data_IF_815276334207
#
_entry.id   IF_815276334207
#
_cell.length_a   1.000
_cell.length_b   1.000
_cell.length_c   1.000
_cell.angle_alpha   90.00
_cell.angle_beta   90.00
_cell.angle_gamma   90.00
#
_symmetry.space_group_name_H-M   'P 1'
#
loop_
_entity.id
_entity.type
_entity.pdbx_description
1 polymer ?
#
# COMPACT_ATOMS: atom_id res chain seq x y z
N UNK A 1 -28.37 16.28 4.09
CA UNK A 1 -27.00 16.36 4.26
C UNK A 1 -26.77 14.90 5.42
N UNK A 2 -25.77 14.49 5.13
CA UNK A 2 -25.71 13.39 6.75
C UNK A 2 -25.30 13.81 7.83
N UNK A 3 -25.84 13.45 8.50
CA UNK A 3 -25.56 13.67 9.60
C UNK A 3 -23.50 13.37 10.51
N UNK A 4 -23.49 13.92 11.69
CA UNK A 4 -22.09 13.13 12.34
C UNK A 4 -22.12 11.99 12.07
N UNK A 5 -22.88 11.05 12.84
CA UNK A 5 -23.01 10.02 13.39
C UNK A 5 -23.33 8.95 11.05
N UNK A 6 -23.78 9.39 10.52
CA UNK A 6 -23.94 9.13 9.51
C UNK A 6 -22.43 9.13 8.73
N UNK A 7 -21.83 9.84 9.21
CA UNK A 7 -20.65 10.49 7.86
C UNK A 7 -19.80 9.53 8.95
N UNK A 8 -19.31 9.28 9.75
CA UNK A 8 -18.33 8.49 10.47
C UNK A 8 -19.00 6.91 10.17
N UNK A 9 -19.79 6.69 10.16
CA UNK A 9 -20.46 5.22 9.38
C UNK A 9 -19.64 4.91 7.93
N UNK A 10 -19.99 5.88 7.34
CA UNK A 10 -19.82 6.14 5.94
C UNK A 10 -18.16 6.25 5.74
N UNK A 11 -17.69 6.65 6.56
CA UNK A 11 -16.08 6.83 6.35
C UNK A 11 -15.21 5.66 6.77
N UNK A 12 -16.14 4.92 7.87
CA UNK A 12 -15.69 3.53 8.51
C UNK A 12 -15.79 2.38 7.23
N UNK A 13 -16.92 2.39 6.51
CA UNK A 13 -17.34 1.34 5.67
C UNK A 13 -16.31 1.82 4.26
N UNK A 14 -15.33 2.49 4.31
CA UNK A 14 -14.32 2.09 3.30
C UNK A 14 -13.01 2.08 3.88
N UNK A 15 -12.97 1.76 4.84
CA UNK A 15 -11.54 1.49 5.43
C UNK A 15 -11.59 -0.03 5.61
N UNK A 16 -10.56 -0.89 4.90
CA UNK A 16 -10.40 -1.99 5.23
C UNK A 16 -9.04 -2.44 5.43
N UNK A 17 -9.13 -3.40 6.82
CA UNK A 17 -7.45 -4.29 7.33
C UNK A 17 -7.90 -5.45 6.32
N UNK A 18 -6.30 -5.64 5.93
CA UNK A 18 -6.42 -6.76 4.80
C UNK A 18 -5.36 -7.26 5.57
N UNK A 19 -5.61 -8.61 5.71
CA UNK A 19 -4.62 -9.46 6.59
C UNK A 19 -4.21 -10.93 5.85
N UNK A 20 -2.68 -10.46 6.04
CA UNK A 20 -1.99 -11.44 4.84
C UNK A 20 -2.43 -12.64 5.40
N UNK A 21 -2.51 -13.80 4.50
CA UNK A 21 -2.00 -15.25 5.22
C UNK A 21 -1.22 -15.87 5.44
N UNK A 22 -1.43 -16.51 6.71
CA UNK A 22 0.08 -16.90 7.17
C UNK A 22 0.76 -17.57 7.05
N UNK A 23 0.53 -18.64 5.59
CA UNK A 23 1.12 -19.59 4.92
C UNK A 23 2.14 -18.61 4.15
N UNK A 24 1.68 -17.31 3.48
CA UNK A 24 2.53 -16.18 2.44
C UNK A 24 3.35 -15.80 3.34
N UNK A 25 4.95 -15.35 2.93
CA UNK A 25 5.76 -14.62 3.33
C UNK A 25 5.36 -13.35 4.05
N UNK A 26 5.79 -13.57 5.59
CA UNK A 26 5.34 -11.98 6.12
C UNK A 26 6.57 -10.94 6.32
N UNK A 27 7.21 -10.68 5.01
CA UNK A 27 8.38 -9.81 4.95
C UNK A 27 7.71 -8.65 4.92
N UNK A 28 8.22 -7.57 5.44
CA UNK A 28 7.97 -6.19 5.00
C UNK A 28 9.10 -5.01 5.69
N UNK A 29 8.60 -3.94 4.51
CA UNK A 29 9.47 -3.03 5.00
C UNK A 29 9.26 -2.20 5.88
N UNK A 30 9.88 -0.94 6.47
CA UNK A 30 9.23 -0.01 7.51
C UNK A 30 10.19 1.35 6.79
N UNK A 31 8.91 2.03 6.35
CA UNK A 31 9.69 3.57 5.49
C UNK A 31 8.57 4.46 6.50
N UNK A 32 9.75 5.67 6.56
CA UNK A 32 9.25 6.90 6.91
C UNK A 32 8.16 7.80 5.79
N UNK A 33 8.05 7.48 4.83
CA UNK A 33 6.63 7.79 4.17
C UNK A 33 5.49 6.58 3.98
N UNK A 34 5.34 6.14 4.50
CA UNK A 34 4.44 4.90 4.54
C UNK A 34 2.91 4.40 3.75
N UNK A 35 2.84 5.74 3.52
CA UNK A 35 0.94 5.80 2.65
C UNK A 35 1.52 6.28 0.67
N UNK A 36 0.71 5.27 0.66
CA UNK A 36 0.76 5.32 -1.23
C UNK A 36 -0.36 5.50 -1.40
N UNK A 37 -0.34 6.86 -2.40
CA UNK A 37 -2.17 7.49 -2.81
C UNK A 37 -1.99 7.00 -3.99
N UNK A 38 -3.34 6.73 -4.94
CA UNK A 38 -3.58 6.39 -6.17
C UNK A 38 -3.35 7.79 -6.98
N UNK A 39 -4.13 8.76 -6.10
CA UNK A 39 -3.88 9.98 -6.89
C UNK A 39 -3.67 11.09 -6.03
N UNK A 40 -2.18 11.42 -6.30
CA UNK A 40 -1.54 12.39 -5.35
C UNK A 40 -2.06 14.06 -5.30
N UNK A 41 -3.15 14.64 -6.29
CA UNK A 41 -3.80 15.36 -6.79
C UNK A 41 -4.99 15.85 -5.97
N UNK A 42 -5.69 14.19 -5.48
CA UNK A 42 -6.68 14.60 -4.33
C UNK A 42 -6.44 15.02 -3.23
N UNK A 43 -7.55 14.86 -2.16
CA UNK A 43 -7.54 14.85 -0.73
C UNK A 43 -7.24 13.49 -0.48
N UNK A 44 -6.31 13.32 0.74
CA UNK A 44 -5.59 12.28 1.16
C UNK A 44 -6.72 10.99 1.57
N UNK A 45 -7.97 11.54 2.72
CA UNK A 45 -9.18 11.23 2.94
C UNK A 45 -9.68 11.18 1.53
N UNK A 46 -10.15 11.45 0.49
CA UNK A 46 -11.15 11.22 -0.17
C UNK A 46 -10.23 10.21 -1.39
N UNK A 47 -9.13 9.76 -1.52
CA UNK A 47 -8.24 9.07 -2.20
C UNK A 47 -8.77 7.44 -2.24
N UNK A 48 -8.30 7.34 -2.87
CA UNK A 48 -7.95 5.50 -2.82
C UNK A 48 -6.62 5.21 -2.18
N UNK A 49 -6.33 5.31 -1.11
CA UNK A 49 -4.37 4.47 -0.97
C UNK A 49 -4.63 3.05 -0.18
N UNK A 50 -2.90 2.96 -0.22
CA UNK A 50 -2.42 1.72 0.70
C UNK A 50 -1.56 2.14 1.50
N UNK A 51 -1.81 1.41 2.40
CA UNK A 51 -1.15 1.97 4.05
C UNK A 51 -0.88 0.91 5.16
N UNK A 52 0.43 -0.15 4.27
CA UNK A 52 1.20 -1.03 5.64
C UNK A 52 0.97 -0.92 6.79
N UNK A 53 0.45 -1.19 8.02
CA UNK A 53 0.39 -1.06 9.13
C UNK A 53 1.19 -1.54 10.36
N UNK A 54 1.63 -2.90 9.97
CA UNK A 54 2.68 -4.14 10.43
C UNK A 54 2.53 -4.84 9.81
N UNK A 55 3.85 -5.51 10.06
CA UNK A 55 3.48 -7.23 9.49
C UNK A 55 2.39 -8.00 9.53
N UNK A 56 2.58 -8.68 8.31
CA UNK A 56 1.12 -9.07 8.17
C UNK A 56 -0.14 -8.47 8.60
N UNK A 57 -0.50 -7.08 7.91
CA UNK A 57 -1.39 -6.20 8.18
C UNK A 57 -1.64 -4.89 7.07
N UNK A 58 -2.21 -4.60 6.29
CA UNK A 58 -2.21 -3.71 5.13
C UNK A 58 -4.20 -2.90 5.10
N UNK A 59 -3.59 -1.33 5.12
CA UNK A 59 -4.67 -0.93 5.67
C UNK A 59 -5.32 -0.23 4.06
N UNK A 60 -6.31 -0.41 3.53
CA UNK A 60 -6.38 0.44 1.82
C UNK A 60 -8.14 1.01 2.66
N UNK A 61 -7.78 1.87 1.79
CA UNK A 61 -9.33 2.94 1.94
C UNK A 61 -9.57 3.24 0.34
N UNK A 62 -10.78 1.98 -0.23
CA UNK A 62 -11.20 1.85 -0.70
C UNK A 62 -12.25 2.37 -1.55
N UNK A 63 -12.78 4.00 -1.21
CA UNK A 63 -13.85 4.61 -1.68
C UNK A 63 -15.06 4.24 -2.23
N UNK A 64 -15.65 3.12 -1.35
CA UNK A 64 -16.62 2.32 -1.31
C UNK A 64 -16.67 1.01 -2.49
N UNK A 65 -15.72 1.22 -3.00
CA UNK A 65 -15.25 -0.47 -3.73
C UNK A 65 -15.05 -1.54 -3.30
N UNK A 66 -15.44 -2.57 -4.03
CA UNK A 66 -14.71 -3.90 -3.13
C UNK A 66 -13.08 -4.11 -3.37
N UNK A 67 -12.71 -5.09 -2.69
CA UNK A 67 -11.39 -6.04 -3.05
C UNK A 67 -11.52 -7.05 -3.71
N UNK A 68 -10.71 -7.04 -4.81
CA UNK A 68 -10.46 -8.29 -5.54
C UNK A 68 -9.24 -9.43 -4.65
N UNK A 69 -9.41 -10.11 -5.00
CA UNK A 69 -8.21 -11.34 -4.50
C UNK A 69 -6.90 -10.43 -4.76
N UNK A 70 -6.18 -10.05 -3.67
CA UNK A 70 -4.78 -9.44 -3.40
C UNK A 70 -4.01 -10.66 -3.55
N UNK A 71 -2.83 -10.30 -5.17
CA UNK A 71 -1.94 -11.65 -5.08
C UNK A 71 -1.02 -11.44 -4.37
N UNK A 72 -0.37 -12.28 -3.98
CA UNK A 72 1.13 -12.42 -2.75
C UNK A 72 2.02 -11.36 -3.52
N UNK A 73 2.37 -11.38 -4.98
CA UNK A 73 3.88 -10.60 -5.24
C UNK A 73 2.95 -8.95 -4.92
N UNK A 74 1.87 -8.73 -4.75
CA UNK A 74 1.38 -6.97 -4.35
C UNK A 74 2.38 -6.67 -3.26
N UNK A 75 2.66 -7.72 -1.84
CA UNK A 75 3.32 -7.25 -1.00
C UNK A 75 4.74 -6.87 -1.21
N UNK A 76 5.63 -7.15 -1.97
CA UNK A 76 6.71 -7.01 -3.03
C UNK A 76 6.98 -5.93 -3.48
N UNK A 77 5.43 -5.79 -4.70
CA UNK A 77 5.12 -4.38 -5.35
C UNK A 77 5.29 -2.97 -3.72
N UNK A 78 4.52 -3.81 -3.27
CA UNK A 78 4.01 -2.53 -2.16
C UNK A 78 5.44 -1.77 -1.40
N UNK A 79 6.68 -2.99 -0.84
CA UNK A 79 7.31 -2.75 -0.46
C UNK A 79 8.20 -2.41 -1.27
N UNK A 80 8.78 -2.07 -2.64
CA UNK A 80 8.90 -1.42 -3.71
C UNK A 80 8.98 -0.06 -3.62
N UNK A 81 7.18 0.06 -3.68
CA UNK A 81 6.93 1.99 -3.57
C UNK A 81 7.36 2.25 -2.46
N UNK A 82 7.41 1.47 -1.36
CA UNK A 82 7.31 2.06 -0.24
C UNK A 82 9.17 2.58 0.05
N UNK A 83 10.10 1.55 -0.45
CA UNK A 83 11.17 2.29 -0.54
C UNK A 83 11.78 2.91 -1.50
N UNK A 84 11.05 3.38 -2.60
CA UNK A 84 11.22 3.99 -3.40
C UNK A 84 10.64 5.74 -3.17
N UNK A 85 9.53 5.62 -2.50
CA UNK A 85 9.10 6.92 -2.12
C UNK A 85 9.68 7.73 -0.49
N UNK A 86 10.37 6.66 0.52
CA UNK A 86 11.20 6.89 0.96
C UNK A 86 11.70 8.20 1.19
N UNK A 87 11.81 9.16 2.25
CA UNK A 87 12.76 10.55 2.52
C UNK A 87 13.76 10.33 3.06
N UNK A 88 14.15 9.41 3.96
CA UNK A 88 15.56 9.29 4.77
C UNK A 88 15.90 8.16 5.59
N UNK A 89 14.51 7.07 5.82
CA UNK A 89 14.61 5.82 6.37
C UNK A 89 13.78 4.62 5.99
N UNK A 90 14.47 3.78 5.67
CA UNK A 90 14.05 2.43 5.64
C UNK A 90 14.58 1.49 6.15
N UNK A 91 13.72 0.82 6.98
CA UNK A 91 14.63 -0.38 7.86
C UNK A 91 13.01 -2.03 7.75
N UNK A 92 14.20 -2.95 7.75
CA UNK A 92 14.06 -4.13 7.39
C UNK A 92 14.39 -4.85 8.06
N UNK A 93 13.51 -6.21 9.10
CA UNK A 93 14.33 -7.18 10.14
C UNK A 93 14.90 -7.98 9.20
N UNK A 94 14.60 -8.49 8.28
CA UNK A 94 15.43 -9.21 6.98
C UNK A 94 16.14 -8.61 6.22
N UNK A 95 17.61 -8.97 6.35
CA UNK A 95 18.44 -8.19 5.33
C UNK A 95 18.44 -8.54 3.61
N UNK A 96 18.20 -9.70 3.34
CA UNK A 96 18.01 -10.40 2.37
C UNK A 96 16.96 -10.06 1.88
N UNK A 97 15.42 -9.97 2.63
CA UNK A 97 14.69 -9.47 1.57
C UNK A 97 14.80 -7.51 1.84
N UNK A 98 15.72 -6.95 2.46
CA UNK A 98 15.37 -5.82 2.05
C UNK A 98 16.74 -4.82 0.57
N UNK A 99 17.80 -6.60 0.97
CA UNK A 99 18.91 -6.23 -0.38
C UNK A 99 17.52 -6.56 -1.72
N UNK A 100 16.90 -7.43 -2.14
CA UNK A 100 15.86 -7.50 -3.09
C UNK A 100 15.19 -6.91 -3.37
N UNK A 101 14.65 -5.95 -1.85
CA UNK A 101 13.64 -4.65 -2.80
C UNK A 101 14.53 -3.96 -2.79
N UNK A 102 16.20 -3.30 -2.40
CA UNK A 102 16.57 -2.68 -2.93
C UNK A 102 17.23 -3.12 -4.62
N UNK A 103 17.37 -4.05 -4.95
CA UNK A 103 17.82 -4.52 -6.51
C UNK A 103 16.25 -4.31 -7.18
N UNK A 104 15.38 -4.40 -7.02
CA UNK A 104 14.64 -4.27 -7.63
C UNK A 104 13.67 -2.79 -7.52
N UNK A 105 13.89 -1.53 -6.59
CA UNK A 105 14.11 -0.59 -6.59
C UNK A 105 14.88 -0.11 -7.58
N UNK A 106 16.36 -0.32 -7.74
CA UNK A 106 17.31 -0.15 -8.96
C UNK A 106 16.85 -0.59 -10.28
N UNK A 107 15.55 -1.55 -10.46
CA UNK A 107 15.39 -1.37 -11.65
C UNK A 107 14.24 -0.73 -12.19
N UNK A 108 13.03 -0.58 -11.28
CA UNK A 108 11.58 0.55 -11.68
C UNK A 108 11.61 1.89 -11.31
N UNK A 109 13.21 2.49 -10.58
CA UNK A 109 13.05 3.45 -10.13
C UNK A 109 12.89 4.60 -11.68
N UNK A 110 11.71 4.78 -12.54
CA UNK A 110 11.83 5.59 -13.56
C UNK A 110 10.40 5.83 -13.25
N UNK A 111 9.44 7.03 -13.89
CA UNK A 111 8.00 7.35 -13.52
C UNK A 111 7.03 6.62 -13.95
N UNK A 112 7.69 5.66 -15.29
CA UNK A 112 6.45 5.03 -16.00
C UNK A 112 7.14 3.51 -15.21
N UNK A 113 7.67 3.21 -15.04
CA UNK A 113 7.93 1.82 -13.92
C UNK A 113 7.43 1.76 -12.14
N UNK A 114 7.44 3.20 -12.04
CA UNK A 114 6.55 3.33 -10.73
C UNK A 114 5.21 3.37 -10.94
N UNK A 115 4.93 3.95 -12.18
CA UNK A 115 3.00 4.10 -12.28
C UNK A 115 3.08 2.71 -12.71
N UNK A 116 3.36 1.90 -13.33
CA UNK A 116 3.37 1.07 -13.90
C UNK A 116 3.18 -0.36 -12.52
N UNK A 117 4.39 -0.10 -11.25
CA UNK A 117 3.70 -0.68 -10.13
C UNK A 117 2.67 -0.44 -9.28
N UNK A 118 2.50 0.96 -9.01
CA UNK A 118 0.81 1.62 -8.59
C UNK A 118 -0.31 1.61 -9.66
N UNK A 119 -0.48 1.27 -10.77
CA UNK A 119 -1.46 0.77 -11.79
C UNK A 119 -1.57 -0.92 -10.91
N UNK A 120 -0.90 -1.67 -10.69
CA UNK A 120 -0.79 -2.93 -10.36
C UNK A 120 -1.43 -3.53 -9.00
N UNK A 121 -0.92 -2.34 -7.76
CA UNK A 121 -1.51 -2.54 -6.49
C UNK A 121 -2.70 -2.01 -6.77
N UNK A 122 -3.11 -1.20 -6.86
CA UNK A 122 -4.53 -0.42 -7.40
C UNK A 122 -5.42 -1.48 -8.25
N UNK A 123 -4.85 -2.75 -8.50
CA UNK A 123 -6.13 -3.16 -9.89
C UNK A 123 -7.02 -3.91 -8.91
N UNK A 124 -6.60 -4.51 -7.51
CA UNK A 124 -7.23 -4.84 -6.24
C UNK A 124 -8.77 -4.08 -5.84
N UNK A 125 -8.72 -2.89 -6.49
CA UNK A 125 -9.83 -2.06 -6.44
C UNK A 125 -10.80 -2.12 -7.27
N UNK A 126 -12.25 -2.43 -6.91
CA UNK A 126 -13.30 -2.99 -7.92
C UNK A 126 -14.11 -1.59 -7.82
#
# INVERSE_FOLDING_TARGET
MLTKRQERKHQLENWLIYYIPKKEPQLKILSDNPVIIRNQSENILESELIFPLSKGKTVYHTKGKRLKKIPATNNVSIDTLLFLQAEKYVCCADESYLNSIIQLSKLYNTPERINFLKNEIFAVFE
#
